data_IF_386478984316
#
_entry.id   IF_386478984316
#
_cell.length_a   1.000
_cell.length_b   1.000
_cell.length_c   1.000
_cell.angle_alpha   90.00
_cell.angle_beta   90.00
_cell.angle_gamma   90.00
#
_symmetry.space_group_name_H-M   'P 1'
#
loop_
_entity.id
_entity.type
_entity.pdbx_description
1 polymer ?
#
# COMPACT_ATOMS: atom_id res chain seq x y z
N UNK A 1 -24.47 -41.30 -13.46
CA UNK A 1 -24.50 -39.76 -12.54
C UNK A 1 -23.41 -39.00 -13.02
N UNK A 2 -23.98 -37.79 -13.29
CA UNK A 2 -22.53 -36.72 -13.21
C UNK A 2 -22.04 -36.65 -12.49
N UNK A 3 -20.98 -36.28 -12.30
CA UNK A 3 -20.08 -36.25 -10.76
C UNK A 3 -20.25 -34.48 -10.76
N UNK A 4 -20.66 -34.32 -9.67
CA UNK A 4 -21.04 -32.97 -8.65
C UNK A 4 -20.32 -32.75 -7.82
N UNK A 5 -18.73 -32.33 -7.62
CA UNK A 5 -18.43 -31.72 -6.59
C UNK A 5 -19.03 -31.06 -5.41
N UNK A 6 -19.13 -31.22 -4.63
CA UNK A 6 -19.35 -30.18 -3.18
C UNK A 6 -18.16 -29.01 -2.77
N UNK A 7 -17.07 -28.77 -3.61
CA UNK A 7 -16.07 -27.74 -3.50
C UNK A 7 -15.85 -26.74 -4.57
N UNK A 8 -14.91 -26.08 -4.10
CA UNK A 8 -14.44 -25.28 -5.20
C UNK A 8 -12.76 -24.95 -5.18
N UNK A 9 -12.23 -25.06 -6.74
CA UNK A 9 -10.78 -24.83 -6.53
C UNK A 9 -10.48 -23.46 -6.38
N UNK A 10 -8.98 -23.11 -5.46
CA UNK A 10 -8.72 -21.65 -6.17
C UNK A 10 -7.18 -22.01 -6.08
N UNK A 11 -6.55 -21.16 -6.62
CA UNK A 11 -4.79 -20.47 -6.36
C UNK A 11 -4.67 -20.39 -5.05
N UNK A 12 -3.22 -21.06 -4.48
CA UNK A 12 -2.71 -21.16 -3.51
C UNK A 12 -2.75 -19.65 -2.61
N UNK A 13 -2.57 -18.72 -3.95
CA UNK A 13 -2.17 -16.93 -3.55
C UNK A 13 -3.80 -16.56 -3.11
N UNK A 14 -4.97 -17.05 -3.41
CA UNK A 14 -6.09 -16.54 -3.48
C UNK A 14 -6.46 -17.28 -2.01
N UNK A 15 -6.37 -18.28 -1.63
CA UNK A 15 -6.39 -19.19 -0.58
C UNK A 15 -5.40 -18.51 0.97
N UNK A 16 -4.68 -17.66 0.41
CA UNK A 16 -4.09 -16.68 1.65
C UNK A 16 -5.10 -15.51 1.67
N UNK A 17 -5.05 -14.96 0.58
CA UNK A 17 -6.47 -13.46 0.89
C UNK A 17 -7.57 -13.99 2.04
N UNK A 18 -7.94 -15.31 1.92
CA UNK A 18 -8.97 -15.65 2.34
C UNK A 18 -9.80 -14.80 3.77
N UNK A 19 -8.87 -14.40 4.54
CA UNK A 19 -9.21 -13.87 6.26
C UNK A 19 -9.40 -12.45 5.72
N UNK A 20 -8.67 -11.74 5.04
CA UNK A 20 -9.03 -10.09 4.44
C UNK A 20 -10.51 -10.32 3.89
N UNK A 21 -10.11 -11.29 2.71
CA UNK A 21 -11.84 -10.98 1.91
C UNK A 21 -12.76 -11.18 2.80
N UNK A 22 -12.86 -12.57 4.02
CA UNK A 22 -14.15 -12.46 4.68
C UNK A 22 -14.26 -11.48 5.97
N UNK A 23 -13.17 -10.50 6.44
CA UNK A 23 -13.49 -9.70 7.28
C UNK A 23 -13.82 -8.20 6.44
N UNK A 24 -13.71 -8.19 5.27
CA UNK A 24 -14.34 -7.10 4.18
C UNK A 24 -15.75 -7.87 4.17
N UNK A 25 -16.04 -8.74 3.95
CA UNK A 25 -17.07 -8.91 3.38
C UNK A 25 -18.21 -8.66 4.84
N UNK A 26 -17.66 -8.89 5.71
CA UNK A 26 -18.57 -8.50 7.20
C UNK A 26 -18.68 -6.92 7.25
N UNK A 27 -17.39 -6.19 6.59
CA UNK A 27 -17.64 -5.13 6.84
C UNK A 27 -18.29 -4.21 5.65
N UNK A 28 -18.70 -4.54 4.72
CA UNK A 28 -19.66 -4.06 3.52
C UNK A 28 -21.05 -4.16 4.12
N UNK A 29 -21.30 -5.16 4.93
CA UNK A 29 -22.89 -4.90 5.20
C UNK A 29 -22.74 -3.61 6.14
N UNK A 30 -22.07 -3.13 6.48
CA UNK A 30 -22.10 -2.11 7.80
C UNK A 30 -21.52 -0.65 6.95
N UNK A 31 -21.03 -0.74 5.79
CA UNK A 31 -20.20 0.89 5.37
C UNK A 31 -20.69 0.56 4.09
N UNK A 32 -20.73 1.41 3.03
CA UNK A 32 -20.53 1.88 1.94
C UNK A 32 -19.44 2.01 0.84
N UNK A 33 -18.14 2.57 1.47
CA UNK A 33 -16.88 2.59 1.52
C UNK A 33 -16.15 1.81 3.10
N UNK A 34 -15.24 0.74 2.06
CA UNK A 34 -14.26 0.17 3.19
C UNK A 34 -12.63 0.43 2.82
N UNK A 35 -11.54 1.04 4.06
CA UNK A 35 -10.41 1.33 3.51
C UNK A 35 -9.49 0.49 4.12
N UNK A 36 -8.89 -0.04 3.32
CA UNK A 36 -7.82 -1.03 3.93
C UNK A 36 -6.43 -0.34 3.31
N UNK A 37 -5.79 -0.54 4.51
CA UNK A 37 -4.11 0.30 4.48
C UNK A 37 -3.29 -1.23 4.15
N UNK A 38 -2.53 -1.27 3.58
CA UNK A 38 -1.88 -2.47 3.16
C UNK A 38 -0.52 -1.67 3.37
N UNK A 39 0.78 -1.93 4.59
CA UNK A 39 1.77 -1.21 4.76
C UNK A 39 2.68 -2.86 4.84
N UNK A 40 4.35 -2.71 5.27
CA UNK A 40 5.30 -3.84 5.56
C UNK A 40 6.43 -3.35 4.96
N UNK A 41 7.25 -3.99 5.26
CA UNK A 41 8.49 -4.04 4.98
C UNK A 41 8.87 -3.99 3.14
N UNK A 42 10.21 -3.76 2.90
CA UNK A 42 10.16 -3.26 1.49
C UNK A 42 10.45 -4.22 0.84
N UNK A 43 9.85 -4.72 -0.45
CA UNK A 43 9.95 -6.11 -1.19
C UNK A 43 8.97 -7.03 -0.67
N UNK A 44 8.20 -6.60 0.92
CA UNK A 44 7.32 -7.91 1.09
C UNK A 44 6.13 -8.27 0.31
N UNK A 45 5.69 -7.80 -0.35
CA UNK A 45 4.70 -8.07 -1.18
C UNK A 45 3.36 -6.85 -1.46
N UNK A 46 3.14 -5.75 -1.23
CA UNK A 46 2.04 -4.83 -0.71
C UNK A 46 1.63 -4.52 -1.86
N UNK A 47 2.37 -4.55 -3.17
CA UNK A 47 1.86 -4.35 -4.33
C UNK A 47 1.05 -5.09 -5.16
N UNK A 48 2.25 -5.95 -4.72
CA UNK A 48 1.16 -7.80 -5.34
C UNK A 48 -0.29 -7.96 -4.66
N UNK A 49 0.09 -7.86 -3.25
CA UNK A 49 -1.55 -7.73 -2.30
C UNK A 49 -2.73 -6.85 -2.88
N UNK A 50 -1.73 -5.64 -3.21
CA UNK A 50 -3.41 -4.92 -3.66
C UNK A 50 -3.49 -5.00 -5.24
N UNK A 51 -2.60 -5.28 -6.10
CA UNK A 51 -3.16 -5.94 -7.00
C UNK A 51 -3.88 -7.08 -7.58
N UNK A 52 -3.95 -8.19 -6.59
CA UNK A 52 -4.78 -9.43 -6.48
C UNK A 52 -6.23 -8.77 -5.74
N UNK A 53 -6.35 -7.50 -5.26
CA UNK A 53 -7.40 -7.20 -4.29
C UNK A 53 -8.17 -6.40 -5.71
N UNK A 54 -7.04 -5.40 -6.20
CA UNK A 54 -7.86 -4.57 -7.46
C UNK A 54 -8.61 -5.97 -8.30
N UNK A 55 -7.90 -7.20 -8.87
CA UNK A 55 -7.98 -8.02 -9.63
C UNK A 55 -9.52 -8.81 -9.09
N UNK A 56 -9.32 -9.06 -8.20
CA UNK A 56 -10.90 -9.97 -7.54
C UNK A 56 -12.50 -9.05 -7.25
N UNK A 57 -11.66 -7.58 -7.05
CA UNK A 57 -13.24 -7.03 -6.84
C UNK A 57 -13.17 -6.04 -8.01
N UNK A 58 -12.58 -5.91 -8.96
CA UNK A 58 -12.52 -5.37 -10.02
C UNK A 58 -12.87 -3.88 -10.07
N UNK A 59 -14.07 -3.46 -10.73
CA UNK A 59 -14.29 -2.21 -10.81
C UNK A 59 -14.91 -1.24 -9.37
N UNK A 60 -15.02 -2.38 -8.37
CA UNK A 60 -15.53 -1.51 -7.05
C UNK A 60 -14.31 -1.55 -6.26
N UNK A 61 -13.18 -1.89 -6.50
CA UNK A 61 -11.47 -1.51 -6.07
C UNK A 61 -10.93 -0.92 -6.74
N UNK A 62 -10.34 0.36 -5.62
CA UNK A 62 -9.68 1.56 -6.21
C UNK A 62 -8.51 1.39 -5.09
N UNK A 63 -7.20 2.01 -6.13
CA UNK A 63 -5.56 1.51 -5.25
C UNK A 63 -5.04 2.79 -5.46
N UNK A 64 -4.45 3.44 -4.14
CA UNK A 64 -3.50 4.64 -3.95
C UNK A 64 -2.19 4.26 -3.03
N UNK A 65 -1.08 4.36 -3.85
CA UNK A 65 0.16 4.07 -3.93
C UNK A 65 0.68 5.29 -2.97
N UNK A 66 1.50 4.69 -1.75
CA UNK A 66 1.68 5.58 -0.69
C UNK A 66 3.22 6.37 -1.51
N UNK A 67 3.74 5.47 -2.57
CA UNK A 67 5.01 5.94 -3.54
C UNK A 67 4.63 6.84 -4.53
N UNK A 68 3.40 7.82 -4.54
CA UNK A 68 3.06 8.65 -5.11
C UNK A 68 3.31 9.77 -4.36
N UNK A 69 3.65 9.83 -3.08
CA UNK A 69 3.73 10.85 -2.16
C UNK A 69 5.22 10.99 -1.48
N UNK A 70 6.24 10.46 -2.04
CA UNK A 70 7.71 10.75 -2.07
C UNK A 70 7.98 11.96 -1.50
N UNK A 71 8.99 12.34 -0.53
CA UNK A 71 9.46 13.52 -0.26
C UNK A 71 9.86 13.64 -1.24
N UNK A 72 9.92 15.23 -1.73
CA UNK A 72 10.70 15.96 -2.59
C UNK A 72 12.28 16.10 -2.40
N UNK A 73 12.98 15.78 -2.71
CA UNK A 73 14.84 15.73 -2.65
C UNK A 73 15.40 17.11 -1.80
N UNK A 74 14.93 18.06 -1.90
CA UNK A 74 15.41 19.39 -1.04
C UNK A 74 14.69 19.75 0.22
N UNK A 75 13.78 19.03 0.51
CA UNK A 75 13.11 18.60 1.58
C UNK A 75 13.72 17.50 2.32
N UNK A 76 14.24 16.35 2.13
CA UNK A 76 14.63 15.39 2.78
C UNK A 76 15.81 15.72 3.33
N UNK A 77 15.86 16.36 4.58
CA UNK A 77 17.17 16.81 5.54
C UNK A 77 17.24 15.81 6.55
N UNK A 78 18.27 15.93 7.21
CA UNK A 78 18.97 14.80 8.07
C UNK A 78 17.96 14.34 9.12
N UNK A 79 16.87 15.66 9.79
CA UNK A 79 15.83 15.41 10.86
C UNK A 79 15.01 14.33 10.09
N UNK A 80 14.47 14.60 8.75
CA UNK A 80 13.27 13.65 8.55
C UNK A 80 13.85 12.60 8.30
N UNK A 81 15.20 11.97 7.86
CA UNK A 81 15.64 10.81 7.77
C UNK A 81 15.79 10.00 8.77
N UNK A 82 15.81 11.02 10.08
CA UNK A 82 15.88 10.20 11.41
C UNK A 82 14.29 9.53 12.23
N UNK A 83 13.97 10.04 11.12
CA UNK A 83 12.43 10.07 11.85
C UNK A 83 11.81 8.73 10.86
N UNK A 84 10.82 7.73 11.09
CA UNK A 84 10.27 6.64 10.63
C UNK A 84 9.13 7.06 9.55
N UNK A 85 9.52 7.16 8.07
CA UNK A 85 8.67 7.24 7.03
C UNK A 85 9.31 8.83 6.56
N UNK A 86 9.99 9.20 6.88
CA UNK A 86 10.30 10.52 6.87
C UNK A 86 10.79 11.19 5.27
N UNK A 87 10.81 9.67 4.23
CA UNK A 87 11.12 10.16 3.04
C UNK A 87 9.55 10.07 1.74
N UNK A 88 8.68 10.03 3.36
CA UNK A 88 7.31 9.73 2.87
C UNK A 88 7.11 11.95 2.92
N UNK A 89 6.11 12.20 2.15
CA UNK A 89 5.36 13.46 2.29
C UNK A 89 3.95 13.32 3.01
N UNK A 90 4.05 11.97 4.22
CA UNK A 90 2.87 11.90 5.05
C UNK A 90 1.39 13.68 5.24
N UNK A 91 1.98 14.60 5.44
CA UNK A 91 1.44 15.99 5.66
C UNK A 91 0.40 15.83 4.48
N UNK A 92 1.18 16.09 3.38
CA UNK A 92 0.50 15.80 1.91
C UNK A 92 -0.64 14.71 1.58
N UNK A 93 0.23 13.28 2.11
CA UNK A 93 -1.25 12.06 2.06
C UNK A 93 -2.31 12.43 3.19
N UNK A 94 -1.88 12.98 4.25
CA UNK A 94 -2.69 13.17 5.24
C UNK A 94 -4.15 14.18 4.82
N UNK A 95 -3.46 15.36 4.05
CA UNK A 95 -4.38 16.17 3.96
C UNK A 95 -5.06 16.02 2.29
N UNK A 96 -5.05 14.77 1.40
CA UNK A 96 -5.22 14.97 -0.05
C UNK A 96 -6.24 13.76 -0.02
N UNK A 97 -5.70 12.40 0.79
CA UNK A 97 -6.29 11.16 0.67
C UNK A 97 -6.90 10.98 2.37
N UNK A 98 -6.50 11.32 3.33
CA UNK A 98 -6.84 10.96 4.84
C UNK A 98 -8.10 11.62 5.01
N UNK A 99 -8.23 13.30 4.49
CA UNK A 99 -9.44 14.13 4.86
C UNK A 99 -9.87 13.50 3.71
N UNK A 100 -9.77 13.10 2.92
CA UNK A 100 -10.67 13.07 1.26
C UNK A 100 -11.63 12.05 1.76
N UNK A 101 -11.43 10.89 2.48
CA UNK A 101 -11.47 9.71 2.50
C UNK A 101 -13.57 9.48 2.49
N UNK A 102 -14.28 10.77 3.13
CA UNK A 102 -15.69 10.50 3.04
C UNK A 102 -16.31 11.72 1.50
N UNK A 103 -15.12 11.88 0.73
CA UNK A 103 -15.41 12.35 -0.52
C UNK A 103 -15.52 11.54 -1.68
N UNK A 104 -16.60 12.15 -2.87
CA UNK A 104 -16.46 11.76 -3.90
C UNK A 104 -15.44 11.23 -4.91
N UNK A 105 -14.44 11.84 -4.88
CA UNK A 105 -13.11 11.93 -5.61
C UNK A 105 -12.30 12.29 -4.48
N UNK A 106 -10.75 11.43 -4.97
CA UNK A 106 -9.73 11.50 -4.45
C UNK A 106 -9.11 12.67 -5.59
N UNK A 107 -8.57 13.73 -5.34
CA UNK A 107 -7.56 14.61 -5.92
C UNK A 107 -6.12 14.76 -5.27
N UNK A 108 -5.44 14.71 -5.90
CA UNK A 108 -4.06 14.87 -5.11
C UNK A 108 -3.00 14.31 -6.46
N UNK A 109 -1.77 14.66 -5.72
CA UNK A 109 -0.91 15.13 -6.71
C UNK A 109 0.47 14.07 -6.38
N UNK A 110 0.54 12.90 -7.43
CA UNK A 110 1.70 12.46 -7.69
C UNK A 110 3.11 12.93 -8.09
N UNK A 111 3.57 12.19 -7.07
CA UNK A 111 5.21 13.40 -7.05
C UNK A 111 6.45 12.01 -7.95
N UNK A 112 6.83 12.48 -8.88
CA UNK A 112 7.50 11.24 -9.41
C UNK A 112 8.77 11.63 -8.90
N UNK A 113 9.86 10.42 -8.41
CA UNK A 113 11.21 10.72 -7.85
C UNK A 113 11.93 11.18 -8.83
N UNK A 114 11.88 10.61 -10.75
CA UNK A 114 12.85 10.71 -11.27
C UNK A 114 13.23 11.80 -12.29
N UNK A 115 11.53 12.20 -11.99
CA UNK A 115 11.93 13.50 -12.64
C UNK A 115 11.87 14.77 -11.68
N UNK A 116 11.37 15.02 -10.69
CA UNK A 116 11.38 15.63 -9.76
C UNK A 116 9.88 16.71 -9.78
N UNK A 117 9.39 16.15 -10.71
CA UNK A 117 8.01 16.87 -10.97
C UNK A 117 6.57 16.29 -10.68
N UNK A 118 5.62 16.59 -10.90
CA UNK A 118 4.29 16.76 -9.76
C UNK A 118 2.97 16.45 -11.44
N UNK A 119 2.43 15.31 -10.92
CA UNK A 119 1.47 15.21 -11.87
C UNK A 119 0.23 14.93 -11.21
N UNK A 120 -1.28 15.72 -11.39
CA UNK A 120 -2.84 15.49 -10.93
C UNK A 120 -3.06 14.52 -10.97
N UNK A 121 -3.46 14.00 -9.97
CA UNK A 121 -4.19 12.79 -10.11
C UNK A 121 -5.73 12.64 -9.88
N UNK A 122 -6.76 11.85 -10.30
CA UNK A 122 -8.42 12.11 -9.04
C UNK A 122 -8.73 10.51 -9.84
N UNK A 123 -9.01 9.95 -8.69
CA UNK A 123 -9.27 8.56 -8.44
C UNK A 123 -10.92 8.54 -7.94
N UNK A 124 -11.47 7.63 -8.08
CA UNK A 124 -13.14 7.91 -7.62
C UNK A 124 -13.14 6.96 -6.20
N UNK A 125 -13.61 7.25 -5.45
CA UNK A 125 -14.17 6.95 -4.12
C UNK A 125 -14.48 5.75 -4.19
N UNK A 126 -14.31 4.49 -4.17
CA UNK A 126 -15.04 2.81 -4.72
C UNK A 126 -15.18 2.52 -3.55
N UNK A 127 -15.85 1.62 -3.49
CA UNK A 127 -16.69 0.48 -2.47
C UNK A 127 -15.31 0.06 -1.55
N UNK A 128 -14.08 -0.59 -2.09
CA UNK A 128 -12.77 -0.35 -1.89
C UNK A 128 -12.08 0.32 -2.00
N UNK A 129 -11.24 0.91 -1.15
CA UNK A 129 -9.93 1.58 -1.47
C UNK A 129 -9.41 1.08 -0.51
N UNK A 130 -8.27 0.72 -1.42
CA UNK A 130 -6.65 0.18 -0.82
C UNK A 130 -5.46 1.28 -1.14
N UNK A 131 -5.11 1.48 0.30
CA UNK A 131 -4.05 2.38 0.59
C UNK A 131 -2.91 1.66 0.79
N UNK A 132 -1.62 1.44 -0.06
CA UNK A 132 -0.82 0.60 -0.02
C UNK A 132 0.38 1.38 -0.36
N UNK A 133 1.39 0.58 0.46
CA UNK A 133 2.72 0.94 0.28
C UNK A 133 3.47 1.19 2.26
N UNK A 134 4.91 1.30 1.92
CA UNK A 134 5.91 1.77 3.09
C UNK A 134 5.31 2.88 3.88
N UNK A 135 4.95 2.82 4.98
CA UNK A 135 4.35 3.62 5.91
C UNK A 135 2.97 4.50 5.87
N UNK A 136 2.16 3.27 4.97
CA UNK A 136 0.55 3.46 4.85
C UNK A 136 -0.39 3.58 6.45
N UNK A 137 0.49 3.24 7.30
CA UNK A 137 0.19 2.97 8.72
C UNK A 137 0.78 4.06 9.20
N UNK A 138 1.34 4.72 9.06
CA UNK A 138 1.90 6.11 9.66
C UNK A 138 1.33 6.70 10.68
N UNK A 139 2.08 6.64 12.06
CA UNK A 139 0.77 7.53 13.17
C UNK A 139 0.76 8.50 13.13
N UNK A 140 0.87 9.38 12.30
CA UNK A 140 0.38 10.90 12.22
C UNK A 140 -0.92 10.57 11.65
N UNK A 141 -1.33 9.56 10.53
CA UNK A 141 -2.94 8.91 10.51
C UNK A 141 -3.57 8.77 11.54
N UNK A 142 -3.42 8.41 12.60
CA UNK A 142 -4.20 8.10 13.62
C UNK A 142 -4.87 6.87 12.91
N UNK A 143 -6.47 6.40 13.42
CA UNK A 143 -6.54 4.67 13.17
C UNK A 143 -7.61 5.25 11.92
N UNK A 144 -7.59 5.85 11.00
CA UNK A 144 -8.25 6.22 9.75
C UNK A 144 -9.30 4.62 8.30
N UNK A 145 -8.55 3.49 8.84
CA UNK A 145 -8.61 2.75 8.44
C UNK A 145 -9.84 1.58 8.83
N UNK A 146 -10.59 0.90 8.17
CA UNK A 146 -11.27 -0.18 8.69
C UNK A 146 -10.32 -1.61 9.24
N UNK A 147 -9.40 -2.18 8.02
CA UNK A 147 -8.74 -2.98 7.77
C UNK A 147 -7.35 -2.65 7.63
N UNK A 148 -6.69 -2.72 8.44
CA UNK A 148 -4.80 -3.08 8.34
C UNK A 148 -3.83 -3.88 8.15
N UNK A 149 -3.51 -4.02 7.32
CA UNK A 149 -2.60 -5.35 7.07
C UNK A 149 -0.98 -4.69 7.08
N UNK A 150 -0.29 -5.80 7.99
CA UNK A 150 0.84 -6.00 7.66
C UNK A 150 1.92 -6.93 6.88
N UNK A 151 3.01 -6.75 6.08
CA UNK A 151 3.45 -8.00 5.56
C UNK A 151 5.07 -7.53 5.80
N UNK A 152 4.89 -9.10 6.69
CA UNK A 152 6.65 -9.11 7.12
C UNK A 152 7.04 -10.11 5.97
N UNK A 153 8.62 -10.35 5.95
CA UNK A 153 9.19 -10.60 5.50
C UNK A 153 10.68 -10.78 6.25
N UNK A 154 11.24 -12.44 5.99
CA UNK A 154 12.71 -12.48 6.56
C UNK A 154 13.94 -11.55 5.47
N UNK A 155 14.75 -11.28 6.36
CA UNK A 155 15.91 -10.29 6.44
C UNK A 155 16.41 -10.72 5.05
N UNK A 156 16.42 -12.22 5.20
CA UNK A 156 17.09 -13.39 3.92
C UNK A 156 16.20 -13.10 2.51
N UNK A 157 15.31 -12.92 2.54
CA UNK A 157 14.15 -13.15 1.63
C UNK A 157 14.06 -12.00 0.78
N UNK A 158 13.63 -10.63 1.77
CA UNK A 158 14.06 -9.10 1.65
C UNK A 158 14.78 -8.87 0.42
N UNK A 159 15.87 -9.22 1.10
CA UNK A 159 17.45 -9.17 0.48
C UNK A 159 17.68 -9.87 -1.24
N UNK A 160 17.11 -11.00 -1.17
CA UNK A 160 17.08 -11.78 -2.58
C UNK A 160 15.96 -11.04 -3.30
N UNK A 161 14.78 -10.56 -3.39
CA UNK A 161 13.91 -10.12 -3.82
C UNK A 161 14.24 -8.51 -3.91
N UNK A 162 15.01 -7.58 -3.04
CA UNK A 162 15.30 -6.22 -3.80
C UNK A 162 16.87 -6.54 -4.65
N UNK A 163 17.72 -7.53 -4.40
CA UNK A 163 19.29 -7.63 -5.72
C UNK A 163 18.05 -8.15 -6.90
N UNK A 164 17.14 -9.29 -7.05
CA UNK A 164 16.58 -9.38 -7.85
C UNK A 164 15.76 -8.40 -8.88
N UNK A 165 14.85 -7.33 -8.17
CA UNK A 165 14.04 -6.39 -8.64
C UNK A 165 15.09 -5.43 -9.72
N UNK A 166 16.02 -4.85 -8.29
CA UNK A 166 16.75 -3.13 -8.33
C UNK A 166 18.38 -3.48 -9.23
N UNK A 167 18.64 -4.73 -8.23
CA UNK A 167 20.22 -5.01 -8.55
C UNK A 167 21.00 -4.67 -7.18
N UNK A 168 22.42 -4.77 -7.74
CA UNK A 168 23.11 -4.85 -6.34
C UNK A 168 23.75 -3.62 -6.28
N UNK A 169 23.62 -2.41 -7.42
CA UNK A 169 23.99 -0.83 -6.95
C UNK A 169 22.88 -0.37 -6.24
N UNK A 170 21.33 -0.58 -6.53
CA UNK A 170 20.43 -0.41 -5.97
C UNK A 170 20.33 -1.17 -4.27
N UNK A 171 20.90 -2.13 -3.85
CA UNK A 171 20.21 -2.77 -2.99
C UNK A 171 21.02 -1.78 -2.19
N UNK A 172 22.70 -1.31 -2.04
CA UNK A 172 23.34 -0.67 -0.81
C UNK A 172 22.05 0.76 -0.27
N UNK A 173 21.62 1.42 -1.32
CA UNK A 173 20.93 2.30 -0.70
C UNK A 173 19.56 1.36 0.09
N UNK A 174 18.87 0.23 -0.39
CA UNK A 174 18.06 -0.08 0.84
C UNK A 174 18.48 -0.44 1.65
N UNK A 175 19.98 -1.14 1.74
CA UNK A 175 20.72 -1.41 3.21
C UNK A 175 21.22 -0.45 4.05
N UNK A 176 21.28 0.68 3.76
CA UNK A 176 22.17 1.88 4.24
C UNK A 176 21.07 2.30 4.69
N UNK A 177 20.23 2.85 3.98
CA UNK A 177 18.95 4.12 4.42
C UNK A 177 17.82 3.15 4.48
N UNK A 178 16.89 2.55 3.54
CA UNK A 178 15.40 2.34 3.53
C UNK A 178 14.88 1.26 4.75
N UNK A 179 15.83 0.39 4.70
CA UNK A 179 15.52 -1.01 5.94
C UNK A 179 16.14 -0.20 7.24
N UNK A 180 16.71 0.58 7.35
CA UNK A 180 17.06 1.26 8.82
C UNK A 180 15.80 1.46 9.19
N UNK A 181 14.82 2.40 8.55
CA UNK A 181 13.93 3.44 8.11
C UNK A 181 12.49 2.67 8.41
N UNK A 182 12.77 1.53 8.45
CA UNK A 182 11.57 0.31 8.61
C UNK A 182 11.55 -0.41 9.61
N UNK A 183 12.73 -0.53 10.61
CA UNK A 183 12.72 -1.08 11.80
C UNK A 183 12.17 0.02 13.05
#
# INVERSE_FOLDING_TARGET
>A
RAYKPAYRVMTASYARLLPLLARRETLRQQKEHVFVAIDGMAASGKTTLAAQLEHFYGADCGVIHMDDFFLPLPLRTQERYAEPGGNIHYERFGQQIIAAMGEKYFSYERYDCATGTYSSMRQENRPIMVLEGSYSLHPYFGHPYDLCVFLEISSQEQTARILKRNGAEWYRDFEEKWIPMEQ
#
